data_IF_936444886331
#
_entry.id   IF_936444886331
#
_cell.length_a   1.000
_cell.length_b   1.000
_cell.length_c   1.000
_cell.angle_alpha   90.00
_cell.angle_beta   90.00
_cell.angle_gamma   90.00
#
_symmetry.space_group_name_H-M   'P 1'
#
loop_
_entity.id
_entity.type
_entity.pdbx_description
1 polymer ?
#
# COMPACT_ATOMS: atom_id res chain seq x y z
N UNK A 1 -66.99 -41.18 -56.60
CA UNK A 1 -66.02 -40.40 -57.44
C UNK A 1 -65.88 -38.89 -56.82
N UNK A 2 -64.45 -38.67 -56.93
CA UNK A 2 -63.65 -37.47 -56.52
C UNK A 2 -63.79 -37.10 -54.66
N UNK A 3 -63.32 -36.70 -54.18
CA UNK A 3 -62.14 -35.84 -53.63
C UNK A 3 -62.38 -34.06 -53.83
N UNK A 4 -61.89 -33.19 -52.87
CA UNK A 4 -61.31 -33.33 -51.66
C UNK A 4 -61.37 -31.92 -51.39
N UNK A 5 -61.26 -31.52 -50.11
CA UNK A 5 -60.66 -30.22 -49.53
C UNK A 5 -61.20 -29.43 -48.86
N UNK A 6 -61.98 -28.79 -47.49
CA UNK A 6 -61.26 -28.34 -46.70
C UNK A 6 -61.40 -26.51 -46.62
N UNK A 7 -61.47 -26.24 -45.83
CA UNK A 7 -61.12 -25.26 -44.70
C UNK A 7 -61.95 -25.04 -43.71
N UNK A 8 -61.79 -25.29 -42.10
CA UNK A 8 -61.72 -24.36 -41.33
C UNK A 8 -60.97 -24.41 -39.79
N UNK A 9 -60.23 -23.32 -39.15
CA UNK A 9 -59.68 -23.03 -38.31
C UNK A 9 -60.00 -22.81 -37.34
N UNK A 10 -59.91 -23.53 -36.11
CA UNK A 10 -59.87 -22.98 -34.65
C UNK A 10 -58.78 -23.51 -33.39
N UNK A 11 -58.69 -22.41 -32.76
CA UNK A 11 -57.42 -22.75 -32.14
C UNK A 11 -57.90 -22.57 -30.90
N UNK A 12 -57.61 -23.97 -29.82
CA UNK A 12 -57.96 -23.72 -28.15
C UNK A 12 -57.23 -23.97 -27.29
N UNK A 13 -56.92 -22.67 -26.81
CA UNK A 13 -55.77 -23.04 -25.64
C UNK A 13 -56.10 -24.19 -24.47
N UNK A 14 -54.95 -24.67 -24.44
CA UNK A 14 -55.56 -25.54 -22.83
C UNK A 14 -54.56 -25.14 -21.86
N UNK A 15 -55.06 -24.91 -20.65
CA UNK A 15 -54.41 -25.19 -19.60
C UNK A 15 -53.38 -26.80 -19.11
N UNK A 16 -52.81 -26.67 -18.46
CA UNK A 16 -51.94 -27.63 -17.40
C UNK A 16 -51.30 -27.45 -16.11
N UNK A 17 -52.06 -27.77 -14.93
CA UNK A 17 -51.70 -27.78 -13.90
C UNK A 17 -50.23 -28.60 -13.86
N UNK A 18 -49.33 -28.48 -12.80
CA UNK A 18 -49.16 -29.68 -12.30
C UNK A 18 -47.89 -29.06 -11.09
N UNK A 19 -47.61 -29.71 -9.82
CA UNK A 19 -47.75 -29.72 -8.73
C UNK A 19 -46.56 -29.23 -7.64
N UNK A 20 -46.55 -28.74 -6.30
CA UNK A 20 -45.33 -28.16 -5.40
C UNK A 20 -44.99 -29.53 -4.59
N UNK A 21 -43.93 -29.66 -4.55
CA UNK A 21 -43.30 -30.19 -4.09
C UNK A 21 -42.10 -29.60 -3.13
N UNK A 22 -42.20 -29.87 -1.78
CA UNK A 22 -41.34 -29.28 -0.42
C UNK A 22 -39.90 -29.99 -0.89
N UNK A 23 -39.11 -29.37 -0.65
CA UNK A 23 -37.17 -29.27 -0.61
C UNK A 23 -37.62 -29.10 0.56
N UNK A 24 -36.62 -30.10 1.98
CA UNK A 24 -36.10 -29.68 2.69
C UNK A 24 -35.00 -29.37 2.90
N UNK A 25 -34.08 -27.95 3.68
CA UNK A 25 -32.87 -27.82 4.00
C UNK A 25 -32.32 -28.70 4.73
N UNK A 26 -30.87 -28.67 3.83
CA UNK A 26 -29.83 -29.11 4.64
C UNK A 26 -28.42 -28.16 3.63
N UNK A 27 -27.36 -27.91 4.22
CA UNK A 27 -26.35 -26.86 4.07
C UNK A 27 -25.69 -27.72 3.18
N UNK A 28 -25.20 -27.01 2.22
CA UNK A 28 -23.24 -27.06 1.80
C UNK A 28 -23.19 -26.15 0.88
N UNK A 29 -22.20 -25.30 0.81
CA UNK A 29 -21.79 -24.64 -0.59
C UNK A 29 -21.71 -24.22 -2.31
N UNK A 30 -21.01 -23.43 -2.21
CA UNK A 30 -21.31 -22.87 -4.01
C UNK A 30 -22.57 -22.06 -3.95
N UNK A 31 -22.52 -21.26 -4.69
CA UNK A 31 -21.81 -20.26 -5.61
C UNK A 31 -22.69 -18.42 -6.31
N UNK A 32 -21.67 -17.85 -6.44
CA UNK A 32 -22.15 -16.96 -7.53
C UNK A 32 -23.18 -16.63 -7.44
N UNK A 33 -23.16 -15.09 -7.27
CA UNK A 33 -23.60 -14.37 -8.43
C UNK A 33 -24.83 -13.71 -8.84
N UNK A 34 -25.64 -12.60 -8.44
CA UNK A 34 -25.89 -11.87 -9.32
C UNK A 34 -27.61 -11.22 -8.69
N UNK A 35 -27.56 -10.19 -8.77
CA UNK A 35 -28.79 -9.51 -8.89
C UNK A 35 -30.11 -9.37 -8.89
N UNK A 36 -30.76 -8.58 -7.81
CA UNK A 36 -32.28 -8.34 -8.14
C UNK A 36 -32.16 -6.79 -7.72
N UNK A 37 -32.41 -5.68 -8.31
CA UNK A 37 -33.47 -4.79 -8.78
C UNK A 37 -34.70 -4.73 -7.42
N UNK A 38 -34.33 -3.39 -6.99
CA UNK A 38 -35.20 -3.07 -5.79
C UNK A 38 -35.79 -1.74 -6.69
N UNK A 39 -36.68 -2.28 -7.09
CA UNK A 39 -37.99 -1.30 -7.57
C UNK A 39 -38.52 -0.66 -6.64
N UNK A 40 -38.93 0.54 -6.78
CA UNK A 40 -39.91 1.76 -6.37
C UNK A 40 -41.42 1.02 -5.59
N UNK A 41 -41.78 1.19 -4.69
CA UNK A 41 -43.38 1.26 -4.56
C UNK A 41 -42.96 2.09 -2.92
N UNK A 42 -43.91 3.29 -3.37
CA UNK A 42 -44.73 4.05 -1.81
C UNK A 42 -46.10 3.74 -1.94
N UNK A 43 -46.40 4.09 -0.84
CA UNK A 43 -47.30 3.92 0.23
C UNK A 43 -47.17 2.85 1.78
N UNK A 44 -47.78 3.63 2.83
CA UNK A 44 -48.75 3.47 3.07
C UNK A 44 -48.97 4.49 4.54
N UNK A 45 -49.67 5.35 4.41
CA UNK A 45 -49.93 6.23 5.61
C UNK A 45 -50.63 5.71 5.94
N UNK A 46 -50.83 5.39 7.34
CA UNK A 46 -51.87 5.75 9.08
C UNK A 46 -51.02 5.17 10.25
N UNK A 47 -51.55 6.08 11.30
CA UNK A 47 -51.91 5.97 12.35
C UNK A 47 -50.59 5.36 13.10
N UNK A 48 -50.22 5.96 13.61
CA UNK A 48 -50.11 5.99 15.56
C UNK A 48 -49.78 6.90 16.47
N UNK A 49 -50.82 7.44 17.04
CA UNK A 49 -50.34 8.90 18.08
C UNK A 49 -49.70 8.57 19.16
N UNK A 50 -48.94 9.18 19.76
CA UNK A 50 -48.86 9.29 21.49
C UNK A 50 -47.40 8.23 21.46
N UNK A 51 -46.07 8.83 21.38
CA UNK A 51 -44.90 9.28 22.27
C UNK A 51 -44.18 10.34 21.96
N UNK A 52 -43.68 11.45 22.90
CA UNK A 52 -42.43 12.22 23.00
C UNK A 52 -41.26 10.86 23.36
N UNK A 53 -40.61 10.84 22.49
CA UNK A 53 -39.06 10.39 22.31
C UNK A 53 -38.14 11.70 22.05
N UNK A 54 -37.89 12.32 23.42
CA UNK A 54 -36.29 12.70 22.61
C UNK A 54 -35.58 12.21 22.16
N UNK A 55 -35.36 12.56 21.12
CA UNK A 55 -33.87 12.00 20.17
C UNK A 55 -32.59 12.69 21.51
N UNK A 56 -32.28 12.17 22.36
CA UNK A 56 -31.04 12.49 22.50
C UNK A 56 -30.34 12.10 21.44
N UNK A 57 -29.65 13.00 20.29
CA UNK A 57 -28.63 12.76 19.15
C UNK A 57 -27.45 12.50 20.02
N UNK A 58 -26.88 11.32 20.45
CA UNK A 58 -25.91 11.18 21.11
C UNK A 58 -24.08 11.33 19.63
N UNK A 59 -23.93 12.41 19.46
CA UNK A 59 -22.99 12.92 18.37
C UNK A 59 -21.75 11.90 19.18
N UNK A 60 -21.01 11.15 18.14
CA UNK A 60 -19.86 10.37 18.29
C UNK A 60 -19.06 11.29 18.24
N UNK A 61 -18.24 11.27 19.46
CA UNK A 61 -17.13 12.52 19.43
C UNK A 61 -16.21 12.17 18.74
N UNK A 62 -15.80 12.36 17.27
CA UNK A 62 -14.56 11.97 16.50
C UNK A 62 -13.03 11.68 17.04
N UNK A 63 -12.93 12.52 18.48
CA UNK A 63 -11.82 12.23 19.07
C UNK A 63 -11.77 10.84 20.21
N UNK A 64 -12.61 10.13 20.21
CA UNK A 64 -12.92 8.94 20.86
C UNK A 64 -12.69 7.90 19.40
N UNK A 65 -13.07 7.96 18.42
CA UNK A 65 -12.64 7.10 17.14
C UNK A 65 -11.02 6.98 17.03
N UNK A 66 -10.75 8.14 16.81
CA UNK A 66 -8.95 8.63 16.46
C UNK A 66 -7.94 7.68 17.92
N UNK A 67 -8.26 7.96 18.93
CA UNK A 67 -7.85 7.22 20.25
C UNK A 67 -8.16 6.01 19.90
N UNK A 68 -9.56 5.39 19.95
CA UNK A 68 -9.44 3.59 20.07
C UNK A 68 -8.91 3.02 18.88
N UNK A 69 -8.28 4.03 17.49
CA UNK A 69 -8.40 3.43 16.36
C UNK A 69 -6.19 3.12 17.27
N UNK A 70 -6.10 4.25 17.47
CA UNK A 70 -4.18 4.45 18.36
C UNK A 70 -4.20 3.28 19.18
N UNK A 71 -4.89 3.23 20.46
CA UNK A 71 -4.95 2.15 20.87
C UNK A 71 -4.85 0.86 20.46
N UNK A 72 -5.69 0.45 19.30
CA UNK A 72 -5.98 -0.78 18.55
C UNK A 72 -4.17 -0.98 17.94
N UNK A 73 -3.82 -0.38 17.21
CA UNK A 73 -2.90 -0.23 16.74
C UNK A 73 -1.51 -0.24 17.62
N UNK A 74 -1.72 -0.10 19.09
CA UNK A 74 -0.91 -0.54 20.24
C UNK A 74 -1.25 -2.06 20.49
N UNK A 75 -2.14 -2.37 20.48
CA UNK A 75 -2.21 -3.48 21.12
C UNK A 75 -2.01 -4.74 20.02
N UNK A 76 -2.40 -4.48 18.78
CA UNK A 76 -1.47 -5.06 17.42
C UNK A 76 -0.12 -5.38 17.73
N UNK A 77 0.66 -4.27 17.72
CA UNK A 77 1.74 -4.02 17.83
C UNK A 77 2.47 -4.61 19.07
N UNK A 78 1.82 -4.28 20.17
CA UNK A 78 2.34 -5.36 21.33
C UNK A 78 2.05 -6.60 21.44
N UNK A 79 1.03 -7.24 21.17
CA UNK A 79 1.05 -8.92 20.66
C UNK A 79 1.85 -8.92 19.64
N UNK A 80 2.35 -8.43 18.38
CA UNK A 80 3.64 -8.50 17.14
C UNK A 80 5.08 -8.83 18.25
N UNK A 81 5.00 -7.61 18.93
CA UNK A 81 6.16 -7.97 20.03
C UNK A 81 5.80 -9.12 21.16
N UNK A 82 4.96 -9.99 21.23
CA UNK A 82 4.75 -11.15 22.11
C UNK A 82 4.62 -10.72 23.48
N UNK A 83 4.60 -9.42 23.37
CA UNK A 83 3.33 -8.91 25.23
C UNK A 83 2.18 -8.80 24.64
N UNK A 84 1.39 -10.12 25.36
CA UNK A 84 0.32 -10.44 25.38
C UNK A 84 -0.52 -10.00 25.92
N UNK A 85 -1.55 -9.10 25.25
CA UNK A 85 -2.74 -7.63 26.01
C UNK A 85 -4.20 -8.00 25.13
N UNK A 86 -4.39 -9.34 25.03
CA UNK A 86 -5.74 -9.81 24.60
C UNK A 86 -5.57 -9.25 23.51
N UNK A 87 -7.47 -9.23 22.43
CA UNK A 87 -7.53 -8.75 21.12
C UNK A 87 -7.68 -7.37 21.21
N UNK A 88 -7.13 -7.06 19.96
CA UNK A 88 -7.19 -5.73 19.78
C UNK A 88 -8.29 -4.82 19.06
N UNK A 89 -8.91 -4.25 20.37
CA UNK A 89 -10.37 -3.67 20.67
C UNK A 89 -10.27 -2.23 20.62
N UNK A 90 -9.13 -1.85 20.96
CA UNK A 90 -8.86 -0.24 21.15
C UNK A 90 -9.13 0.21 22.29
N UNK A 91 -9.83 -0.88 23.48
CA UNK A 91 -9.90 -0.47 24.86
C UNK A 91 -8.43 -0.96 25.63
N UNK A 92 -7.79 0.02 26.10
CA UNK A 92 -6.71 -0.49 26.83
C UNK A 92 -6.75 -0.94 28.44
N UNK A 93 -7.46 -2.26 28.53
CA UNK A 93 -7.80 -3.13 29.58
C UNK A 93 -6.58 -3.44 30.70
N UNK A 94 -7.28 -4.64 31.58
CA UNK A 94 -6.24 -4.76 32.33
C UNK A 94 -5.28 -5.44 31.51
N UNK A 95 -5.60 -6.39 30.69
CA UNK A 95 -4.57 -7.19 29.55
C UNK A 95 -3.80 -6.67 29.03
N UNK A 96 -4.12 -5.32 28.49
CA UNK A 96 -3.19 -4.18 28.10
C UNK A 96 -2.41 -3.75 28.98
N UNK A 97 -3.09 -3.37 29.67
CA UNK A 97 -1.79 -3.07 31.45
C UNK A 97 -0.69 -3.95 31.27
N UNK A 98 -1.36 -4.95 31.31
CA UNK A 98 -0.35 -6.13 32.13
C UNK A 98 0.92 -6.37 30.77
N UNK A 99 0.21 -5.90 29.56
CA UNK A 99 1.75 -6.45 28.35
C UNK A 99 2.18 -5.14 28.34
N UNK A 100 1.57 -3.61 28.49
CA UNK A 100 2.37 -2.82 28.79
C UNK A 100 3.41 -2.57 29.33
N UNK A 101 3.46 -2.84 30.77
CA UNK A 101 4.29 -3.28 32.21
C UNK A 101 5.59 -4.29 31.39
N UNK A 102 4.85 -5.39 30.88
CA UNK A 102 6.41 -6.17 30.14
C UNK A 102 7.17 -5.36 29.11
N UNK A 103 6.42 -4.48 28.54
CA UNK A 103 7.07 -3.89 27.25
C UNK A 103 8.04 -2.66 28.10
N UNK A 104 7.53 -2.48 28.94
CA UNK A 104 8.00 -1.28 29.46
C UNK A 104 9.39 -1.65 30.64
N UNK A 105 9.04 -2.51 30.87
CA UNK A 105 9.99 -3.04 32.17
C UNK A 105 11.56 -3.63 31.31
N UNK A 106 10.89 -4.77 29.67
CA UNK A 106 11.81 -5.06 29.17
C UNK A 106 12.59 -3.72 28.18
N UNK A 107 11.78 -2.32 27.92
CA UNK A 107 12.68 -1.33 27.47
C UNK A 107 13.25 -0.49 28.54
N UNK A 108 13.47 -0.79 29.74
CA UNK A 108 14.21 -0.23 30.67
C UNK A 108 13.48 1.40 31.16
N UNK A 109 11.92 1.33 30.41
CA UNK A 109 11.34 2.24 30.73
C UNK A 109 10.17 2.29 32.32
N UNK A 110 9.88 3.35 32.99
CA UNK A 110 9.36 3.65 34.23
C UNK A 110 7.76 2.54 33.93
N UNK A 111 7.57 1.52 35.09
CA UNK A 111 6.45 0.14 34.22
C UNK A 111 5.47 0.89 35.56
N UNK A 112 4.79 1.86 34.87
CA UNK A 112 3.12 2.11 35.56
C UNK A 112 2.26 1.07 34.43
N UNK A 113 2.42 0.72 33.27
CA UNK A 113 1.51 -0.02 32.35
C UNK A 113 0.24 0.81 31.39
N UNK A 114 1.02 2.51 31.70
CA UNK A 114 0.60 3.18 30.67
C UNK A 114 1.51 3.72 29.30
N UNK A 115 0.77 3.60 28.25
CA UNK A 115 2.13 3.92 27.13
C UNK A 115 1.80 5.63 26.95
N UNK A 116 2.98 6.48 27.61
CA UNK A 116 3.00 7.61 27.04
C UNK A 116 3.49 7.77 25.35
N UNK A 117 3.29 9.37 25.30
CA UNK A 117 3.71 9.34 23.89
C UNK A 117 4.87 9.22 22.92
N UNK A 118 5.75 8.90 23.82
CA UNK A 118 7.18 8.63 23.64
C UNK A 118 7.41 6.88 23.50
N UNK A 119 6.80 6.35 24.35
CA UNK A 119 6.58 4.54 24.26
C UNK A 119 5.91 4.39 23.05
N UNK A 120 5.02 5.08 23.10
CA UNK A 120 3.80 4.66 21.73
C UNK A 120 4.72 4.71 20.73
N UNK A 121 5.22 6.07 20.46
CA UNK A 121 5.92 6.12 18.84
C UNK A 121 6.88 5.09 18.63
N UNK A 122 7.76 4.95 20.02
CA UNK A 122 8.93 3.75 19.52
C UNK A 122 8.08 2.41 19.64
N UNK A 123 7.22 2.29 20.14
CA UNK A 123 6.48 0.50 19.66
C UNK A 123 5.80 0.81 18.47
N UNK A 124 5.06 1.59 17.91
CA UNK A 124 4.39 2.05 16.69
C UNK A 124 5.47 1.97 15.76
N UNK A 125 6.07 2.83 15.66
CA UNK A 125 7.68 3.11 14.98
C UNK A 125 8.24 1.53 14.52
N UNK A 126 8.94 0.46 16.10
CA UNK A 126 9.46 -0.77 15.62
C UNK A 126 8.55 -1.40 14.94
N UNK A 127 7.23 -1.67 14.75
CA UNK A 127 6.12 -2.54 14.29
C UNK A 127 6.57 -2.13 12.83
N UNK A 128 5.93 -0.76 12.54
CA UNK A 128 6.31 -0.51 11.07
C UNK A 128 7.42 -1.17 10.68
N UNK A 129 8.77 -0.33 11.27
CA UNK A 129 9.90 -1.24 10.84
C UNK A 129 10.07 -2.58 10.90
N UNK A 130 9.37 -3.30 11.74
CA UNK A 130 9.70 -4.51 11.44
C UNK A 130 8.57 -5.62 10.58
N UNK A 131 7.50 -4.70 10.28
CA UNK A 131 6.92 -5.24 9.28
C UNK A 131 7.58 -5.31 7.63
N UNK A 132 8.70 -4.57 7.44
CA UNK A 132 9.40 -3.92 6.37
C UNK A 132 11.05 -4.98 6.54
N UNK A 133 11.55 -5.07 7.73
CA UNK A 133 12.90 -5.20 7.51
C UNK A 133 13.08 -6.80 8.44
N UNK A 134 11.63 -7.28 9.32
CA UNK A 134 12.29 -8.42 10.22
C UNK A 134 12.46 -9.82 9.02
N UNK A 135 12.36 -9.80 8.03
CA UNK A 135 12.68 -11.12 7.16
C UNK A 135 13.72 -10.68 6.56
N UNK A 136 14.71 -9.46 7.02
CA UNK A 136 15.48 -8.85 5.61
C UNK A 136 16.76 -9.15 7.06
N UNK A 137 18.25 -9.78 6.32
CA UNK A 137 19.62 -9.70 7.35
C UNK A 137 19.73 -8.11 7.42
N UNK A 138 20.23 -7.74 8.70
CA UNK A 138 20.57 -9.10 9.81
C UNK A 138 19.23 -9.41 10.65
N UNK A 139 18.09 -8.77 10.67
CA UNK A 139 16.65 -9.03 11.56
C UNK A 139 16.55 -10.20 11.62
N UNK A 140 16.62 -10.74 10.24
CA UNK A 140 15.84 -12.44 10.30
C UNK A 140 16.80 -13.33 10.95
N UNK A 141 18.00 -13.42 11.75
CA UNK A 141 18.45 -13.73 12.12
C UNK A 141 18.11 -13.84 13.82
N UNK A 142 17.99 -12.41 13.94
CA UNK A 142 17.66 -11.88 15.16
C UNK A 142 16.39 -12.35 15.75
N UNK A 143 15.33 -12.14 14.88
CA UNK A 143 13.98 -13.29 14.90
C UNK A 143 13.59 -14.49 14.76
N UNK A 144 15.05 -15.51 14.29
CA UNK A 144 14.81 -16.32 14.45
C UNK A 144 15.87 -17.22 15.98
N UNK A 145 16.37 -16.40 16.19
CA UNK A 145 17.41 -16.41 17.74
C UNK A 145 16.53 -15.86 18.48
N UNK A 146 16.58 -14.98 18.44
CA UNK A 146 15.56 -14.07 20.06
C UNK A 146 14.08 -13.87 19.86
N UNK A 147 13.21 -13.96 18.98
CA UNK A 147 11.95 -13.71 18.38
C UNK A 147 11.53 -12.49 18.41
N UNK A 148 10.35 -11.79 18.13
CA UNK A 148 9.79 -10.84 17.86
C UNK A 148 10.59 -9.60 19.31
N UNK A 149 10.63 -10.43 20.55
CA UNK A 149 11.01 -9.15 21.48
C UNK A 149 12.41 -8.77 21.49
N UNK A 150 13.26 -10.06 20.85
CA UNK A 150 14.76 -9.54 20.32
C UNK A 150 14.70 -8.60 19.57
N UNK A 151 14.03 -8.01 18.92
CA UNK A 151 14.11 -7.61 17.32
C UNK A 151 13.57 -6.32 17.94
N UNK A 152 12.55 -6.36 18.96
CA UNK A 152 12.54 -4.83 19.32
C UNK A 152 13.78 -4.24 20.25
N UNK A 153 14.13 -4.98 21.35
CA UNK A 153 15.56 -4.64 21.75
C UNK A 153 16.34 -4.28 20.73
N UNK A 154 16.55 -4.73 19.71
CA UNK A 154 17.91 -4.62 18.79
C UNK A 154 17.02 -3.16 18.06
N UNK A 155 16.43 -2.56 17.99
CA UNK A 155 15.96 -1.44 17.41
C UNK A 155 16.12 -0.18 18.19
N UNK A 156 15.84 -0.74 19.87
CA UNK A 156 16.04 0.61 20.88
C UNK A 156 17.74 0.83 21.20
N UNK A 157 18.15 -0.62 20.93
CA UNK A 157 19.67 -0.21 20.89
C UNK A 157 20.39 0.40 19.94
N UNK A 158 19.68 0.51 18.44
CA UNK A 158 20.35 1.31 17.60
C UNK A 158 19.87 2.54 17.60
N UNK A 159 18.73 2.92 18.25
CA UNK A 159 18.15 3.90 18.21
C UNK A 159 19.25 4.78 19.69
N UNK A 160 19.46 4.17 20.18
CA UNK A 160 20.19 4.81 21.11
C UNK A 160 22.06 4.41 20.94
N UNK A 161 22.13 4.55 19.75
CA UNK A 161 23.65 4.41 18.72
C UNK A 161 24.41 3.32 20.17
N UNK A 162 24.03 2.07 20.33
CA UNK A 162 24.10 0.70 21.17
C UNK A 162 24.59 -0.13 19.94
N UNK A 163 25.97 -0.43 20.10
CA UNK A 163 26.04 -1.82 18.81
C UNK A 163 26.01 -3.08 19.37
N UNK A 164 24.33 -3.59 18.43
CA UNK A 164 24.39 -4.78 18.55
C UNK A 164 24.81 -5.76 18.23
N UNK A 165 25.08 -7.30 18.99
CA UNK A 165 25.79 -8.03 18.26
C UNK A 165 24.86 -8.54 17.34
N UNK A 166 25.47 -8.92 16.12
CA UNK A 166 24.86 -9.53 14.92
C UNK A 166 24.14 -8.61 13.76
N UNK A 167 23.78 -7.39 14.12
CA UNK A 167 23.54 -6.08 13.23
C UNK A 167 24.78 -5.34 12.58
N UNK A 168 26.40 -5.80 13.12
CA UNK A 168 27.35 -5.69 11.75
C UNK A 168 27.19 -6.62 10.99
N UNK A 169 27.12 -5.85 9.74
CA UNK A 169 27.42 -6.29 8.51
C UNK A 169 29.06 -6.69 8.73
N UNK A 170 29.42 -8.52 8.45
CA UNK A 170 30.64 -8.21 8.75
C UNK A 170 31.30 -7.66 7.75
N UNK A 171 32.41 -6.80 8.26
CA UNK A 171 33.29 -5.94 7.03
C UNK A 171 33.77 -7.54 6.48
N UNK A 172 33.78 -7.22 5.54
CA UNK A 172 34.84 -7.94 4.46
C UNK A 172 36.26 -8.35 5.16
N UNK A 173 36.62 -10.03 4.91
CA UNK A 173 37.48 -9.78 5.93
C UNK A 173 38.99 -8.82 5.37
N UNK A 174 39.59 -7.86 6.11
CA UNK A 174 40.71 -7.05 5.27
C UNK A 174 41.78 -8.51 5.33
N UNK A 175 42.05 -8.31 3.49
CA UNK A 175 43.47 -9.37 3.57
C UNK A 175 44.24 -8.88 3.89
N UNK A 176 44.61 -10.28 4.89
CA UNK A 176 46.25 -10.21 5.21
C UNK A 176 47.38 -9.66 4.22
N UNK A 177 48.21 -9.02 4.66
CA UNK A 177 48.99 -8.50 3.96
C UNK A 177 49.87 -9.81 3.62
N UNK A 178 49.74 -10.41 2.25
CA UNK A 178 51.05 -11.29 2.07
C UNK A 178 52.35 -11.03 1.70
N UNK A 179 52.98 -11.86 2.09
CA UNK A 179 54.45 -11.78 1.89
C UNK A 179 54.85 -11.03 0.50
N UNK A 180 55.59 -10.35 0.10
CA UNK A 180 56.46 -9.54 -1.19
C UNK A 180 56.50 -11.18 -1.60
N UNK A 181 56.00 -11.37 -2.76
CA UNK A 181 56.85 -12.67 -3.96
C UNK A 181 58.21 -11.45 -4.32
N UNK A 182 59.33 -12.10 -3.95
CA UNK A 182 60.59 -11.31 -4.87
C UNK A 182 60.57 -12.19 -6.72
N UNK A 183 60.42 -11.27 -7.77
CA UNK A 183 60.59 -11.44 -8.50
C UNK A 183 61.34 -12.57 -9.55
N UNK A 184 60.84 -13.61 -9.89
CA UNK A 184 60.96 -14.33 -11.18
C UNK A 184 60.41 -14.55 -11.50
N UNK A 185 61.64 -14.81 -13.15
CA UNK A 185 61.30 -14.13 -14.71
C UNK A 185 60.24 -15.70 -15.17
N UNK A 186 59.17 -15.19 -16.26
CA UNK A 186 58.21 -15.82 -16.65
C UNK A 186 58.63 -17.16 -17.28
N UNK A 187 58.06 -17.85 -17.32
CA UNK A 187 58.05 -19.05 -18.37
C UNK A 187 56.81 -19.20 -18.78
N UNK A 188 56.45 -19.09 -20.43
CA UNK A 188 55.76 -19.31 -21.07
C UNK A 188 54.67 -20.47 -21.09
N UNK A 189 53.27 -19.55 -20.55
CA UNK A 189 51.77 -20.48 -20.46
C UNK A 189 51.46 -20.74 -21.96
N UNK A 190 51.26 -21.70 -22.56
CA UNK A 190 50.38 -21.77 -23.53
C UNK A 190 49.03 -21.44 -23.06
N UNK A 191 48.39 -20.60 -24.72
CA UNK A 191 46.98 -20.18 -24.33
C UNK A 191 46.00 -21.16 -24.61
N UNK A 192 44.78 -20.88 -23.82
CA UNK A 192 43.26 -21.44 -24.18
C UNK A 192 43.37 -20.35 -25.06
N UNK A 193 42.43 -20.99 -25.58
CA UNK A 193 41.76 -19.46 -27.15
C UNK A 193 40.23 -19.17 -26.51
N UNK A 194 40.08 -17.83 -26.66
CA UNK A 194 38.59 -17.57 -26.58
C UNK A 194 39.03 -16.26 -27.82
N UNK A 195 37.92 -16.79 -28.54
CA UNK A 195 37.87 -15.34 -29.58
C UNK A 195 37.58 -14.19 -29.67
N UNK A 196 38.08 -13.11 -29.87
CA UNK A 196 37.07 -11.91 -30.49
C UNK A 196 37.39 -10.51 -29.79
N UNK A 197 38.56 -10.20 -29.82
CA UNK A 197 39.14 -8.58 -30.35
C UNK A 197 38.59 -7.82 -29.96
N UNK A 198 38.75 -6.58 -28.94
CA UNK A 198 40.26 -5.61 -29.38
C UNK A 198 40.46 -5.01 -28.20
N UNK A 199 41.73 -4.42 -28.55
CA UNK A 199 42.89 -4.01 -27.64
C UNK A 199 42.69 -2.43 -27.00
N UNK A 200 42.85 -2.33 -25.99
CA UNK A 200 43.44 -0.72 -25.00
C UNK A 200 42.92 -0.78 -23.78
N UNK A 201 44.00 -0.27 -23.01
CA UNK A 201 44.52 -0.42 -21.35
C UNK A 201 43.27 0.89 -20.97
N UNK A 202 42.15 -0.52 -20.85
CA UNK A 202 40.91 0.55 -20.43
C UNK A 202 41.14 0.24 -18.70
N UNK A 203 41.21 1.55 -18.09
CA UNK A 203 40.37 1.03 -16.75
C UNK A 203 39.40 0.86 -16.69
N UNK A 204 38.69 0.07 -15.81
CA UNK A 204 36.79 0.02 -15.64
C UNK A 204 36.04 0.89 -16.52
N UNK A 205 35.16 0.18 -17.22
CA UNK A 205 34.40 1.07 -17.94
C UNK A 205 33.24 0.74 -16.59
N UNK A 206 33.10 1.69 -15.76
CA UNK A 206 31.61 1.78 -15.17
C UNK A 206 30.96 2.31 -15.92
N UNK A 207 29.66 1.34 -16.65
CA UNK A 207 28.64 1.71 -17.07
C UNK A 207 27.60 2.46 -16.38
N UNK A 208 26.93 3.47 -16.13
CA UNK A 208 26.04 4.11 -15.05
C UNK A 208 24.88 3.65 -16.06
N UNK A 209 23.65 3.29 -15.26
CA UNK A 209 22.79 3.45 -15.93
C UNK A 209 22.01 4.83 -15.94
N UNK A 210 21.39 5.24 -16.78
CA UNK A 210 20.78 6.45 -17.06
C UNK A 210 19.88 6.69 -15.74
N UNK A 211 19.77 8.35 -14.92
CA UNK A 211 19.38 8.82 -14.33
C UNK A 211 18.04 8.36 -13.88
N UNK A 212 17.64 6.98 -13.47
CA UNK A 212 16.55 6.79 -12.39
C UNK A 212 16.71 7.08 -10.88
N UNK A 213 16.44 7.95 -10.24
CA UNK A 213 16.46 7.91 -8.83
C UNK A 213 15.63 6.99 -8.33
N UNK A 214 16.81 6.34 -7.43
CA UNK A 214 16.20 5.15 -6.34
C UNK A 214 15.06 5.88 -5.79
N UNK A 215 14.06 5.37 -5.55
CA UNK A 215 12.69 5.14 -4.64
C UNK A 215 12.93 5.02 -3.18
N UNK A 216 13.72 3.40 -3.39
CA UNK A 216 14.36 2.95 -2.31
C UNK A 216 15.23 3.99 -1.42
N UNK A 217 16.48 4.37 -2.08
CA UNK A 217 17.16 5.51 -1.46
C UNK A 217 16.50 6.48 -0.60
N UNK A 218 15.39 7.36 -1.87
CA UNK A 218 14.78 8.40 -1.23
C UNK A 218 13.93 8.28 -0.02
N UNK A 219 13.47 7.55 0.06
CA UNK A 219 12.78 7.06 1.44
C UNK A 219 13.57 6.36 2.31
N UNK A 220 14.73 6.32 2.64
CA UNK A 220 15.97 5.72 3.35
C UNK A 220 16.16 6.95 3.93
N UNK A 221 16.68 7.78 2.98
CA UNK A 221 16.71 9.33 3.36
C UNK A 221 15.91 10.23 4.09
N UNK A 222 14.58 9.97 3.71
CA UNK A 222 13.17 10.51 4.03
C UNK A 222 12.70 9.83 5.68
N UNK A 223 13.30 8.52 5.68
CA UNK A 223 13.24 7.84 7.44
C UNK A 223 13.92 8.54 8.26
N UNK A 224 15.35 8.63 7.74
CA UNK A 224 16.44 9.29 8.61
C UNK A 224 16.34 10.84 9.43
N UNK A 225 15.93 11.60 8.18
CA UNK A 225 15.79 12.80 8.38
C UNK A 225 13.92 12.90 9.41
N UNK A 226 13.36 12.37 9.12
CA UNK A 226 12.01 12.08 10.19
C UNK A 226 12.28 11.44 11.17
N UNK A 227 13.56 10.50 11.61
CA UNK A 227 14.25 10.15 13.03
C UNK A 227 14.22 11.34 13.70
N UNK A 228 15.56 12.09 12.79
CA UNK A 228 16.03 13.25 12.67
C UNK A 228 14.88 14.68 13.76
N UNK A 229 14.09 14.90 12.76
CA UNK A 229 12.86 15.66 13.33
C UNK A 229 11.24 15.15 14.80
N UNK A 230 12.23 13.89 15.03
CA UNK A 230 11.25 13.27 16.53
C UNK A 230 10.08 13.18 16.00
N UNK A 231 10.09 12.40 14.66
CA UNK A 231 8.66 11.58 13.98
C UNK A 231 8.30 12.33 12.89
N UNK A 232 6.97 11.51 12.37
CA UNK A 232 6.49 11.89 11.36
C UNK A 232 5.54 13.38 11.26
N UNK A 233 5.35 13.98 10.34
CA UNK A 233 4.64 15.25 10.53
C UNK A 233 3.41 14.70 10.62
N UNK A 234 2.31 16.08 11.43
CA UNK A 234 1.55 16.29 12.12
C UNK A 234 0.84 17.31 11.49
N UNK A 235 -0.65 17.00 11.58
CA UNK A 235 -1.44 18.01 11.44
C UNK A 235 -1.19 19.11 11.74
N UNK A 236 -1.27 20.47 11.55
CA UNK A 236 -0.88 21.75 12.43
C UNK A 236 0.39 22.09 12.99
N UNK A 237 1.50 21.37 12.35
CA UNK A 237 2.86 21.26 12.78
C UNK A 237 3.65 21.26 11.41
N UNK A 238 3.14 21.35 10.54
CA UNK A 238 3.54 20.95 9.24
C UNK A 238 4.16 22.34 9.01
N UNK A 239 6.63 22.70 9.10
CA UNK A 239 6.58 23.29 8.71
C UNK A 239 7.32 23.33 7.25
N UNK A 240 7.44 21.80 7.05
CA UNK A 240 8.31 21.75 5.62
C UNK A 240 6.87 20.54 4.93
N UNK A 241 6.26 21.53 4.05
CA UNK A 241 4.96 21.11 3.04
C UNK A 241 5.58 19.34 2.51
N UNK A 242 6.72 19.70 2.15
CA UNK A 242 7.41 19.05 0.54
C UNK A 242 7.72 17.65 1.28
N UNK A 243 8.55 18.26 2.62
CA UNK A 243 9.02 17.01 3.06
C UNK A 243 8.04 16.47 3.94
N UNK A 244 6.80 16.78 4.29
CA UNK A 244 5.79 16.28 5.04
C UNK A 244 4.86 15.29 4.02
N UNK A 245 4.83 15.76 2.28
CA UNK A 245 4.76 14.86 1.73
C UNK A 245 5.34 13.70 1.07
N UNK A 246 6.56 13.58 1.19
CA UNK A 246 7.51 12.73 1.37
C UNK A 246 7.39 11.31 2.16
N UNK A 247 6.75 12.00 3.91
CA UNK A 247 6.69 11.18 4.61
C UNK A 247 5.30 10.16 4.48
N UNK A 248 4.88 11.22 3.81
CA UNK A 248 3.57 10.35 3.24
C UNK A 248 3.49 9.01 2.26
N UNK A 249 4.22 9.92 1.02
CA UNK A 249 4.89 8.94 0.35
C UNK A 249 5.76 7.36 0.24
N UNK A 250 6.29 7.47 1.55
CA UNK A 250 7.10 6.56 2.22
C UNK A 250 6.61 5.75 3.05
N UNK A 251 5.42 6.02 3.46
CA UNK A 251 4.46 5.42 4.05
C UNK A 251 4.05 4.39 2.89
N UNK A 252 2.98 5.32 2.38
CA UNK A 252 2.07 4.61 1.06
C UNK A 252 2.73 3.75 0.32
N UNK A 253 3.99 3.88 0.30
CA UNK A 253 5.09 2.84 -0.48
C UNK A 253 4.78 1.76 0.25
N UNK A 254 5.02 1.77 1.30
CA UNK A 254 5.12 0.58 2.41
C UNK A 254 3.74 -0.19 2.20
N UNK A 255 2.82 0.48 2.27
CA UNK A 255 2.06 -0.27 2.35
C UNK A 255 1.47 -1.08 1.14
N UNK A 256 2.08 -0.59 -0.16
CA UNK A 256 1.26 -0.92 -0.97
C UNK A 256 2.29 -1.89 -1.43
N UNK A 257 3.73 -2.53 -0.97
CA UNK A 257 4.56 -3.74 -1.05
C UNK A 257 3.71 -4.70 -0.30
N UNK A 258 3.27 -4.06 1.18
CA UNK A 258 2.69 -5.18 2.04
C UNK A 258 0.89 -5.74 1.07
N UNK A 259 0.10 -4.47 0.68
CA UNK A 259 -0.76 -5.33 0.14
C UNK A 259 -0.44 -6.14 -1.10
N UNK A 260 0.36 -5.52 -2.01
CA UNK A 260 0.60 -6.44 -3.10
C UNK A 260 1.17 -8.29 -2.48
N UNK A 261 2.00 -8.30 -1.60
CA UNK A 261 2.38 -9.58 -0.89
C UNK A 261 1.43 -9.86 -0.30
N UNK A 262 0.32 -10.05 0.19
CA UNK A 262 -1.17 -10.49 0.71
C UNK A 262 -1.63 -11.11 -0.88
N UNK A 263 -1.89 -10.26 -1.96
CA UNK A 263 -2.18 -10.65 -3.07
C UNK A 263 -1.76 -12.18 -3.41
N UNK A 264 -0.09 -11.59 -3.44
CA UNK A 264 0.42 -12.35 -4.49
C UNK A 264 0.53 -14.01 -3.32
N UNK A 265 0.18 -13.91 -2.46
CA UNK A 265 0.09 -15.08 -1.69
C UNK A 265 -1.05 -16.12 -2.12
N UNK A 266 -2.02 -15.51 -2.71
CA UNK A 266 -3.15 -15.88 -3.47
C UNK A 266 -2.76 -16.09 -4.75
N UNK A 267 -1.47 -15.82 -5.38
CA UNK A 267 -1.61 -16.28 -6.37
C UNK A 267 -0.41 -17.91 -6.57
N UNK A 268 -1.37 -18.78 -6.92
CA UNK A 268 -0.34 -19.84 -7.11
C UNK A 268 0.22 -20.20 -7.96
N UNK A 269 1.83 -20.91 -8.22
CA UNK A 269 2.60 -21.12 -9.32
C UNK A 269 3.58 -20.27 -10.29
N UNK A 270 3.73 -18.77 -9.28
CA UNK A 270 4.10 -17.99 -9.65
C UNK A 270 5.33 -17.49 -9.18
N UNK A 271 6.54 -17.40 -9.48
CA UNK A 271 7.83 -16.81 -8.42
C UNK A 271 7.64 -15.50 -8.67
N UNK A 272 8.35 -14.84 -7.81
CA UNK A 272 8.52 -13.17 -7.80
C UNK A 272 8.91 -12.73 -9.07
N UNK A 273 9.96 -12.78 -9.40
CA UNK A 273 10.73 -12.86 -10.83
C UNK A 273 9.69 -12.94 -11.94
N UNK A 274 9.18 -14.20 -12.26
CA UNK A 274 7.85 -14.06 -13.61
C UNK A 274 7.01 -13.11 -12.83
N UNK A 275 6.21 -12.64 -11.68
CA UNK A 275 5.62 -11.51 -11.36
C UNK A 275 5.97 -10.13 -11.71
N UNK A 276 7.57 -10.12 -11.79
CA UNK A 276 8.51 -8.74 -11.96
C UNK A 276 7.80 -8.71 -13.56
N UNK A 277 8.47 -10.01 -14.56
CA UNK A 277 8.18 -9.90 -15.56
C UNK A 277 7.38 -9.42 -15.97
N UNK A 278 5.88 -10.34 -15.61
CA UNK A 278 4.87 -9.88 -16.10
C UNK A 278 4.57 -8.55 -16.06
N UNK A 279 4.82 -7.65 -14.90
CA UNK A 279 4.54 -6.27 -14.41
C UNK A 279 5.32 -5.32 -15.25
N UNK A 280 6.18 -5.72 -15.97
CA UNK A 280 7.06 -4.96 -17.04
C UNK A 280 5.96 -5.09 -17.72
N UNK A 281 5.79 -6.09 -18.63
CA UNK A 281 5.02 -6.02 -19.85
C UNK A 281 3.37 -5.34 -19.30
N UNK A 282 3.24 -5.44 -18.44
CA UNK A 282 1.67 -4.72 -18.31
C UNK A 282 2.27 -2.66 -18.05
N UNK A 283 3.58 -2.69 -17.79
CA UNK A 283 4.09 -1.07 -17.68
C UNK A 283 4.39 -0.47 -19.33
N UNK A 284 4.82 -1.71 -19.82
CA UNK A 284 5.09 -1.26 -21.33
C UNK A 284 4.01 -1.15 -22.22
N UNK A 285 2.76 -2.13 -21.72
CA UNK A 285 1.35 -1.97 -22.54
C UNK A 285 0.71 -0.39 -22.09
N UNK A 286 0.31 -0.26 -20.57
CA UNK A 286 0.23 1.39 -20.20
C UNK A 286 1.14 2.50 -20.80
N UNK A 287 2.03 2.30 -21.14
CA UNK A 287 3.21 3.42 -21.67
C UNK A 287 2.33 4.55 -22.70
N UNK A 288 1.85 4.25 -23.60
CA UNK A 288 1.25 5.03 -24.36
C UNK A 288 0.24 5.90 -24.05
N UNK A 289 -0.81 5.41 -22.96
CA UNK A 289 -1.65 6.03 -22.01
C UNK A 289 -1.41 7.33 -21.64
N UNK A 290 0.55 6.94 -21.05
CA UNK A 290 0.71 7.52 -19.83
C UNK A 290 1.58 8.73 -21.23
N UNK A 291 1.34 9.10 -22.39
CA UNK A 291 2.30 9.69 -23.01
C UNK A 291 1.41 11.66 -22.52
N UNK A 292 2.28 12.40 -22.04
CA UNK A 292 2.04 13.62 -22.04
C UNK A 292 1.34 13.50 -19.81
N UNK A 293 1.86 12.60 -19.54
CA UNK A 293 1.56 12.63 -18.04
C UNK A 293 2.20 13.72 -17.30
N UNK A 294 3.07 14.44 -18.22
CA UNK A 294 4.09 15.83 -17.58
C UNK A 294 3.35 16.63 -18.35
N UNK A 295 2.53 17.12 -18.91
CA UNK A 295 1.78 17.84 -19.67
C UNK A 295 0.64 18.50 -19.74
N UNK A 296 -0.69 17.16 -19.55
CA UNK A 296 -1.75 17.22 -19.09
C UNK A 296 -2.07 16.80 -17.74
N UNK A 297 -3.31 17.52 -16.99
CA UNK A 297 -4.38 17.07 -16.19
C UNK A 297 -4.27 15.67 -16.33
N UNK A 298 -4.33 15.17 -15.04
CA UNK A 298 -4.87 13.77 -14.73
C UNK A 298 -5.79 13.39 -15.20
N UNK A 299 -7.20 13.89 -15.12
CA UNK A 299 -8.50 13.98 -16.05
C UNK A 299 -8.39 12.95 -17.66
N UNK A 300 -7.08 14.04 -18.08
CA UNK A 300 -7.05 13.25 -19.88
C UNK A 300 -6.61 12.13 -19.34
N UNK A 301 -5.32 11.72 -19.12
CA UNK A 301 -4.48 10.96 -19.11
C UNK A 301 -5.52 9.16 -18.78
N UNK A 302 -6.61 9.60 -16.97
CA UNK A 302 -6.89 8.49 -16.44
C UNK A 302 -8.32 8.06 -17.35
N UNK A 303 -8.52 9.37 -18.74
CA UNK A 303 -9.74 8.97 -19.29
C UNK A 303 -9.38 7.82 -20.64
N UNK A 304 -7.87 8.48 -21.42
CA UNK A 304 -7.29 7.05 -22.17
C UNK A 304 -7.19 6.31 -21.62
N UNK A 305 -6.28 5.94 -20.81
CA UNK A 305 -5.96 4.62 -19.96
C UNK A 305 -7.34 4.00 -19.46
N UNK A 306 -8.39 4.84 -18.92
CA UNK A 306 -9.85 3.87 -18.71
C UNK A 306 -10.21 3.31 -19.81
N UNK A 307 -10.60 4.26 -21.36
CA UNK A 307 -10.78 3.66 -22.25
C UNK A 307 -10.02 2.15 -22.65
N UNK A 308 -8.66 2.44 -22.21
CA UNK A 308 -7.87 1.49 -23.30
C UNK A 308 -7.71 0.03 -21.96
N UNK A 309 -8.38 0.10 -20.80
CA UNK A 309 -8.66 -1.04 -19.70
C UNK A 309 -9.70 -2.04 -19.98
N UNK A 310 -10.83 -0.58 -20.56
CA UNK A 310 -12.10 -1.10 -20.80
C UNK A 310 -11.85 -2.18 -22.10
N UNK A 311 -10.85 -1.81 -23.13
CA UNK A 311 -10.62 -2.35 -24.47
C UNK A 311 -10.46 -3.24 -24.52
N UNK A 312 -9.61 -3.65 -23.41
CA UNK A 312 -8.74 -4.92 -23.03
C UNK A 312 -8.91 -5.88 -23.10
N UNK A 313 -10.56 -5.94 -22.94
CA UNK A 313 -11.63 -7.51 -22.91
C UNK A 313 -11.51 -8.29 -21.80
N UNK A 314 -10.37 -7.66 -20.54
CA UNK A 314 -10.27 -8.11 -19.12
C UNK A 314 -10.99 -7.78 -18.22
N UNK A 315 -11.64 -8.60 -17.54
CA UNK A 315 -12.43 -8.27 -16.20
C UNK A 315 -11.77 -6.92 -15.31
N UNK A 316 -12.46 -5.60 -14.77
CA UNK A 316 -11.73 -4.74 -14.45
C UNK A 316 -11.22 -5.21 -13.09
N UNK A 317 -12.03 -5.88 -12.21
CA UNK A 317 -11.38 -6.39 -10.82
C UNK A 317 -10.50 -7.28 -10.90
N UNK A 318 -10.07 -7.97 -12.03
CA UNK A 318 -8.69 -8.37 -12.52
C UNK A 318 -7.62 -7.59 -12.98
N UNK A 319 -7.84 -6.28 -13.36
CA UNK A 319 -6.90 -5.29 -13.74
C UNK A 319 -6.43 -4.66 -12.30
N UNK A 320 -7.71 -4.80 -11.62
CA UNK A 320 -7.34 -3.99 -10.57
C UNK A 320 -6.35 -4.60 -9.47
N UNK A 321 -6.53 -5.57 -9.34
CA UNK A 321 -5.98 -6.75 -8.47
C UNK A 321 -4.10 -6.81 -9.34
N UNK A 322 -4.53 -7.39 -10.72
CA UNK A 322 -3.40 -7.17 -11.20
C UNK A 322 -2.13 -5.73 -11.04
N UNK A 323 -2.70 -4.66 -11.14
CA UNK A 323 -2.29 -2.99 -10.56
C UNK A 323 -1.65 -3.43 -9.28
N UNK A 324 -2.49 -3.66 -8.55
CA UNK A 324 -1.95 -3.40 -6.76
C UNK A 324 -0.88 -4.54 -6.87
N UNK A 325 -0.62 -5.54 -7.46
CA UNK A 325 0.78 -6.11 -7.53
C UNK A 325 1.77 -5.82 -8.24
N UNK A 326 1.20 -5.69 -9.41
CA UNK A 326 2.51 -5.09 -9.94
C UNK A 326 3.51 -3.70 -9.56
N UNK A 327 2.36 -2.55 -8.69
CA UNK A 327 2.61 -1.36 -7.64
C UNK A 327 3.46 -1.94 -6.76
N UNK A 328 3.25 -2.94 -6.40
CA UNK A 328 4.29 -3.20 -5.05
C UNK A 328 5.19 -3.89 -5.39
N UNK A 329 5.18 -4.89 -6.67
CA UNK A 329 6.38 -5.20 -7.24
C UNK A 329 7.35 -4.31 -7.72
N UNK A 330 7.15 -3.29 -8.77
CA UNK A 330 7.72 -1.97 -8.71
C UNK A 330 8.31 -1.55 -7.81
N UNK A 331 8.14 -1.02 -6.87
CA UNK A 331 8.29 -0.43 -5.28
C UNK A 331 9.71 -1.31 -4.92
N UNK A 332 9.34 -2.60 -5.00
CA UNK A 332 10.24 -3.63 -4.38
C UNK A 332 11.60 -3.64 -5.16
N UNK A 333 11.38 -3.68 -6.45
CA UNK A 333 12.32 -3.73 -7.25
C UNK A 333 12.98 -2.75 -7.60
N UNK A 334 12.40 -1.44 -7.12
CA UNK A 334 12.93 -0.08 -7.65
C UNK A 334 12.69 0.56 -8.94
N UNK A 335 11.72 -0.31 -9.55
CA UNK A 335 11.42 -0.03 -11.06
C UNK A 335 10.60 1.10 -10.84
N UNK A 336 10.84 2.41 -10.41
CA UNK A 336 10.15 3.59 -10.87
C UNK A 336 8.82 3.61 -12.05
N UNK A 337 9.33 3.41 -13.50
CA UNK A 337 8.44 3.20 -14.38
C UNK A 337 7.37 2.15 -13.96
N UNK A 338 7.25 1.28 -13.45
CA UNK A 338 6.13 -0.10 -13.02
C UNK A 338 5.50 0.14 -12.23
N UNK A 339 6.22 0.95 -11.69
CA UNK A 339 5.59 1.74 -10.14
C UNK A 339 4.84 2.65 -10.65
N UNK A 340 4.80 3.93 -11.39
CA UNK A 340 4.10 4.62 -12.02
C UNK A 340 2.86 4.55 -12.80
N UNK A 341 3.49 3.27 -14.01
CA UNK A 341 2.44 2.87 -14.77
C UNK A 341 0.99 1.77 -13.92
N UNK A 342 1.36 1.24 -12.76
CA UNK A 342 0.27 0.52 -12.10
C UNK A 342 -0.22 1.80 -11.35
N UNK A 343 0.38 2.60 -10.65
CA UNK A 343 -0.51 4.00 -9.75
C UNK A 343 -1.75 4.29 -11.24
N UNK A 344 -1.04 4.64 -11.83
CA UNK A 344 -1.93 5.64 -12.98
C UNK A 344 -3.13 4.17 -13.85
N UNK A 345 -2.62 3.27 -14.02
CA UNK A 345 -3.26 1.99 -14.33
C UNK A 345 -4.80 2.15 -13.32
N UNK A 346 -4.41 1.56 -11.38
CA UNK A 346 -5.13 2.06 -10.53
C UNK A 346 -6.09 3.30 -10.24
N UNK A 347 -5.53 3.97 -9.94
CA UNK A 347 -6.25 5.33 -10.69
C UNK A 347 -8.07 5.33 -11.64
N UNK A 348 -7.12 5.20 -12.71
CA UNK A 348 -7.79 5.23 -13.86
C UNK A 348 -9.27 4.13 -13.97
N UNK A 349 -9.09 2.59 -13.43
CA UNK A 349 -9.58 1.83 -12.59
C UNK A 349 -10.89 2.11 -11.84
N UNK A 350 -11.07 3.15 -11.61
CA UNK A 350 -11.67 3.76 -10.34
C UNK A 350 -11.28 3.63 -9.29
N UNK A 351 -10.03 3.20 -8.84
CA UNK A 351 -9.51 3.28 -7.62
C UNK A 351 -8.73 4.48 -6.79
N UNK A 352 -9.52 6.14 -7.38
CA UNK A 352 -9.17 7.06 -7.14
C UNK A 352 -8.01 7.31 -6.23
N UNK A 353 -7.89 6.90 -5.08
CA UNK A 353 -6.87 7.33 -3.75
C UNK A 353 -5.31 6.68 -4.44
N UNK A 354 -5.28 6.03 -5.38
CA UNK A 354 -3.68 6.09 -6.16
C UNK A 354 -3.42 6.91 -7.11
N UNK A 355 -4.21 7.55 -6.62
CA UNK A 355 -3.85 9.11 -7.68
C UNK A 355 -2.30 9.75 -6.28
N UNK A 356 -2.47 9.29 -5.21
CA UNK A 356 -1.38 9.61 -4.23
C UNK A 356 -0.27 9.31 -5.44
N UNK A 357 -0.15 8.20 -5.37
CA UNK A 357 1.08 7.41 -6.03
C UNK A 357 1.80 8.45 -7.23
N UNK A 358 0.87 8.46 -8.10
CA UNK A 358 0.82 9.60 -9.20
C UNK A 358 1.56 10.79 -9.02
N UNK A 359 0.80 11.12 -8.03
CA UNK A 359 1.34 12.51 -7.40
C UNK A 359 2.63 13.41 -6.82
N UNK A 360 2.54 12.28 -6.17
CA UNK A 360 4.56 12.00 -5.41
C UNK A 360 5.36 11.53 -6.70
N UNK A 361 5.02 10.70 -7.17
CA UNK A 361 6.01 10.27 -8.25
C UNK A 361 5.95 11.23 -8.80
N UNK A 362 5.51 12.16 -9.57
CA UNK A 362 5.21 13.24 -10.38
C UNK A 362 5.95 14.71 -9.92
N UNK A 363 5.67 14.63 -8.50
CA UNK A 363 6.28 15.77 -7.72
C UNK A 363 8.41 15.41 -7.61
N UNK A 364 8.43 14.24 -7.32
CA UNK A 364 10.00 13.59 -7.01
C UNK A 364 10.81 13.61 -8.52
N UNK A 365 9.38 13.16 -9.91
CA UNK A 365 10.37 12.50 -10.84
C UNK A 365 10.88 11.28 -10.70
N UNK A 366 10.21 10.56 -10.24
CA UNK A 366 10.12 8.86 -10.71
C UNK A 366 9.28 8.33 -11.54
N UNK A 367 9.90 7.59 -12.39
CA UNK A 367 9.36 6.74 -13.97
C UNK A 367 8.66 7.73 -14.67
N UNK A 368 8.91 9.28 -14.58
CA UNK A 368 8.67 10.54 -15.57
C UNK A 368 9.48 11.45 -14.98
N UNK A 369 9.92 12.12 -16.09
CA UNK A 369 10.23 14.20 -15.28
C UNK A 369 9.40 14.43 -14.62
N UNK A 370 10.46 14.97 -13.59
CA UNK A 370 10.00 16.13 -12.50
C UNK A 370 8.62 16.74 -13.61
N UNK A 371 7.73 17.17 -12.56
CA UNK A 371 6.77 17.75 -13.28
C UNK A 371 6.60 19.17 -12.58
N UNK A 372 5.63 19.76 -13.44
CA UNK A 372 5.46 21.15 -12.77
C UNK A 372 4.62 21.07 -11.46
N UNK A 373 4.04 21.49 -10.28
CA UNK A 373 3.44 21.33 -8.80
C UNK A 373 2.24 20.97 -8.96
N UNK A 374 1.07 21.82 -10.32
CA UNK A 374 -0.15 21.70 -10.56
C UNK A 374 -0.53 20.36 -11.28
N UNK A 375 0.01 20.05 -11.80
CA UNK A 375 -0.17 18.58 -12.11
C UNK A 375 -0.19 17.16 -11.42
N UNK A 376 0.75 17.27 -10.46
CA UNK A 376 1.31 16.57 -9.26
C UNK A 376 -0.08 16.68 -8.00
N UNK A 377 -0.44 18.25 -8.15
CA UNK A 377 -1.51 18.19 -7.51
C UNK A 377 -2.79 17.82 -7.97
N UNK A 378 -2.97 17.91 -9.35
CA UNK A 378 -4.58 17.21 -9.96
C UNK A 378 -4.50 16.21 -9.80
N UNK A 379 -3.58 14.81 -9.54
CA UNK A 379 -3.44 12.99 -9.41
C UNK A 379 -3.87 13.57 -7.63
N UNK A 380 -3.12 14.20 -6.93
CA UNK A 380 -3.57 14.54 -5.41
C UNK A 380 -4.71 15.31 -5.13
N UNK A 381 -5.70 15.65 -5.78
CA UNK A 381 -6.99 16.14 -6.09
C UNK A 381 -7.97 14.79 -6.25
N UNK A 382 -7.33 13.90 -6.99
CA UNK A 382 -8.21 12.90 -6.97
C UNK A 382 -8.18 11.69 -6.54
N UNK A 383 -6.93 11.88 -6.10
CA UNK A 383 -6.69 10.59 -4.31
C UNK A 383 -7.32 11.27 -3.57
N UNK A 384 -7.64 12.69 -2.84
CA UNK A 384 -8.08 13.26 -1.58
C UNK A 384 -9.79 13.17 -1.85
N UNK A 385 -10.39 13.18 -3.09
CA UNK A 385 -11.73 12.85 -3.42
C UNK A 385 -12.69 11.68 -3.25
N UNK A 386 -11.58 10.61 -3.55
CA UNK A 386 -11.74 9.32 -3.31
C UNK A 386 -11.71 8.74 -1.93
N UNK A 387 -11.13 9.28 -1.30
CA UNK A 387 -11.29 8.94 0.65
C UNK A 387 -12.52 9.78 0.57
N UNK A 388 -12.28 11.00 0.53
CA UNK A 388 -13.26 11.64 0.56
C UNK A 388 -14.88 10.57 0.51
N UNK A 389 -14.96 9.95 -0.86
CA UNK A 389 -16.13 9.36 -1.19
C UNK A 389 -15.96 8.01 -0.97
N UNK A 390 -15.14 7.76 0.38
CA UNK A 390 -15.22 6.39 1.40
C UNK A 390 -14.39 5.10 0.88
N UNK A 391 -13.04 5.74 -0.21
CA UNK A 391 -12.42 4.45 -0.86
C UNK A 391 -10.70 4.63 -0.43
N UNK A 392 -10.66 5.02 0.84
CA UNK A 392 -9.35 4.63 1.27
C UNK A 392 -8.62 3.50 0.76
N UNK A 393 -7.63 3.90 0.56
CA UNK A 393 -6.59 2.83 0.07
C UNK A 393 -5.19 3.02 1.03
N UNK A 394 -3.85 2.22 1.04
CA UNK A 394 -2.89 2.03 1.13
C UNK A 394 -2.60 2.91 2.41
N UNK A 395 -3.54 2.06 3.80
CA UNK A 395 -3.96 2.46 4.87
C UNK A 395 -3.69 4.37 5.01
N UNK A 396 -4.73 4.94 4.01
CA UNK A 396 -4.85 6.40 4.39
C UNK A 396 -5.78 5.95 5.61
N UNK A 397 -5.25 6.85 6.66
CA UNK A 397 -6.12 7.02 7.99
C UNK A 397 -6.67 8.61 8.01
N UNK A 398 -7.47 8.98 8.53
CA UNK A 398 -7.90 10.80 8.96
C UNK A 398 -6.81 11.51 9.24
N UNK A 399 -5.97 10.75 10.06
CA UNK A 399 -4.43 11.46 10.20
C UNK A 399 -3.52 11.73 9.06
N UNK A 400 -3.54 10.68 8.24
CA UNK A 400 -2.96 10.76 6.98
C UNK A 400 -3.27 11.81 6.05
N UNK A 401 -4.30 11.36 5.82
CA UNK A 401 -5.55 12.12 5.04
C UNK A 401 -5.36 13.81 5.78
N UNK A 402 -5.43 14.44 6.74
CA UNK A 402 -5.14 15.80 7.09
C UNK A 402 -3.72 16.45 6.82
N UNK A 403 -2.51 15.54 7.07
CA UNK A 403 -1.24 15.64 6.37
C UNK A 403 -1.00 15.68 5.05
N UNK A 404 -1.88 14.96 4.24
CA UNK A 404 -2.15 15.26 3.00
C UNK A 404 -2.64 16.41 2.33
N UNK A 405 -3.61 16.35 3.13
CA UNK A 405 -4.69 17.92 2.69
C UNK A 405 -3.96 19.11 3.02
N UNK A 406 -3.35 19.19 4.35
CA UNK A 406 -2.36 20.24 4.60
C UNK A 406 -0.94 20.84 3.97
N UNK A 407 -0.53 19.85 3.61
CA UNK A 407 0.86 19.67 2.89
C UNK A 407 0.87 20.09 1.43
N UNK A 408 -0.48 19.50 0.40
CA UNK A 408 -0.68 19.95 -0.83
C UNK A 408 -1.47 21.68 -0.92
N UNK A 409 -0.95 21.97 -0.11
CA UNK A 409 -2.03 23.20 0.15
C UNK A 409 -3.42 23.12 -0.27
N UNK A 410 -4.38 22.71 0.50
CA UNK A 410 -5.67 22.76 0.75
C UNK A 410 -6.37 24.00 0.92
N UNK A 411 -6.84 24.64 -0.08
CA UNK A 411 -7.44 25.76 0.05
C UNK A 411 -8.59 25.05 1.14
N UNK A 412 -9.21 25.21 2.01
CA UNK A 412 -10.22 24.74 2.88
C UNK A 412 -11.25 25.48 2.09
N UNK A 413 -12.09 24.73 1.52
CA UNK A 413 -13.24 25.31 1.54
C UNK A 413 -13.70 26.75 2.46
N UNK A 414 -13.83 27.57 1.62
CA UNK A 414 -14.41 28.96 2.22
C UNK A 414 -15.52 28.58 1.90
N UNK A 415 -16.42 28.26 3.07
CA UNK A 415 -17.73 28.31 2.89
C UNK A 415 -17.79 29.95 3.14
N UNK A 416 -18.31 30.54 1.94
CA UNK A 416 -18.54 31.95 1.69
C UNK A 416 -19.49 32.35 2.99
N UNK A 417 -19.37 33.36 3.85
CA UNK A 417 -19.96 33.66 4.71
C UNK A 417 -21.55 34.07 3.92
N UNK A 418 -22.30 33.61 3.78
CA UNK A 418 -23.69 34.18 3.60
C UNK A 418 -23.92 35.57 4.55
N UNK A 419 -23.66 36.71 4.27
CA UNK A 419 -24.20 37.98 4.63
C UNK A 419 -25.22 38.05 4.10
N UNK A 420 -26.47 37.48 5.20
CA UNK A 420 -27.72 38.50 4.77
C UNK A 420 -27.68 39.48 6.30
#
# INVERSE_FOLDING_TARGET
MWKRNLCASLAAASMVVVGVERAQANDAASFLGGALLGGIVVNEVNKNKTRRTTTTTTRPTRVYSAQREQNRQAQIALNYFGYNVGGADGVLGRNSRNGIRRYQADMGYNVDGYLDQHEMNFLLGSHQRAMSSAHMAPYAQIVATQGQPGLLRTYRNEQLGIATPGTQMAAAPMPMPAPVPQATQPEPVTARADTGVSSGGAMPQFSFPSDDRSIRDFCDQISVRTAANGGLSMPGKITDASFALSEQFCMARTQAMSDSARIEASIPGMTRDQIEAQCDGLSQAIAQQMQGIESQPASQVMARTKAFLENSGQPMAQLVSGGKVCLGAGYRADNATVALASAVLLTSAGQGGYGEMVSHQLREGFGATQTAPQLASSWMQVALAAVANGQPVMGQTPARVAVLQAASGGALPVFGTISE
#
